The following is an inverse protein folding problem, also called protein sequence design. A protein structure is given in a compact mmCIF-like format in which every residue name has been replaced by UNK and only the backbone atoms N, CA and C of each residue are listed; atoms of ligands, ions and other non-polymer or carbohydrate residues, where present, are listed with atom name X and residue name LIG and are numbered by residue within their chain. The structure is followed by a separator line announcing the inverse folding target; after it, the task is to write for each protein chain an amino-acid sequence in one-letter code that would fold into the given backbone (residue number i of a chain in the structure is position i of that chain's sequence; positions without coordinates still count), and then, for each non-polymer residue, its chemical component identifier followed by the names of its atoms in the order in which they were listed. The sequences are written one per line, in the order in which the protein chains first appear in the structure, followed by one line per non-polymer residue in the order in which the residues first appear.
data_IF_360974701218
#
_entry.id   IF_360974701218
#
_cell.length_a   1.000
_cell.length_b   1.000
_cell.length_c   1.000
_cell.angle_alpha   90.00
_cell.angle_beta   90.00
_cell.angle_gamma   90.00
#
_symmetry.space_group_name_H-M   'P 1'
#
loop_
_entity.id
_entity.type
_entity.pdbx_description
1 polymer ?
#
# COMPACT_ATOMS: atom_id res chain seq x y z
N UNK A 1 -14.80 -58.55 12.18
CA UNK A 1 -13.21 -58.15 11.90
C UNK A 1 -13.15 -57.81 9.91
N UNK A 2 -13.65 -58.30 9.34
CA UNK A 2 -13.45 -57.81 7.74
C UNK A 2 -14.31 -55.94 7.73
N UNK A 3 -15.48 -55.81 8.20
CA UNK A 3 -16.19 -54.24 7.95
C UNK A 3 -15.11 -53.78 9.15
N UNK A 4 -14.64 -53.88 10.07
CA UNK A 4 -13.89 -52.81 10.80
C UNK A 4 -12.63 -52.72 10.26
N UNK A 5 -11.82 -53.63 9.18
CA UNK A 5 -10.61 -53.14 8.73
C UNK A 5 -11.05 -52.44 7.30
N UNK A 6 -12.76 -52.54 7.12
CA UNK A 6 -12.63 -51.51 5.50
C UNK A 6 -13.09 -50.23 6.40
N UNK A 7 -13.26 -50.04 7.19
CA UNK A 7 -13.82 -48.69 8.17
C UNK A 7 -12.53 -47.86 8.35
N UNK A 8 -11.80 -48.87 8.75
CA UNK A 8 -10.51 -48.23 9.26
C UNK A 8 -9.56 -47.59 7.85
N UNK A 9 -9.45 -48.39 6.47
CA UNK A 9 -9.28 -48.04 5.73
C UNK A 9 -9.93 -46.66 5.26
N UNK A 10 -11.18 -46.65 4.84
CA UNK A 10 -11.77 -45.50 4.60
C UNK A 10 -11.38 -44.24 5.15
N UNK A 11 -11.28 -44.69 6.36
CA UNK A 11 -11.26 -43.35 7.34
C UNK A 11 -9.83 -42.84 7.59
N UNK A 12 -8.68 -43.93 7.08
CA UNK A 12 -7.12 -43.57 6.38
C UNK A 12 -7.45 -42.53 5.50
N UNK A 13 -8.43 -42.57 4.23
CA UNK A 13 -8.04 -41.86 3.17
C UNK A 13 -9.12 -40.88 3.27
N UNK A 14 -9.98 -41.08 4.35
CA UNK A 14 -10.08 -39.50 4.45
C UNK A 14 -9.74 -38.54 5.25
N UNK A 15 -8.96 -38.93 6.56
CA UNK A 15 -7.89 -38.27 7.04
C UNK A 15 -6.82 -37.63 6.31
N UNK A 16 -6.40 -38.26 4.82
CA UNK A 16 -5.64 -38.26 4.20
C UNK A 16 -5.88 -36.74 3.32
N UNK A 17 -7.18 -37.22 2.88
CA UNK A 17 -7.71 -36.13 1.93
C UNK A 17 -8.04 -34.65 2.86
N UNK A 18 -8.45 -34.86 4.15
CA UNK A 18 -8.42 -33.64 5.00
C UNK A 18 -6.89 -32.99 5.07
N UNK A 19 -6.12 -33.59 5.44
CA UNK A 19 -4.42 -33.21 5.82
C UNK A 19 -3.70 -32.64 4.51
N UNK A 20 -4.57 -32.98 3.10
CA UNK A 20 -4.27 -32.44 2.07
C UNK A 20 -4.71 -31.43 2.10
N UNK A 21 -6.23 -31.12 1.74
CA UNK A 21 -6.77 -29.78 2.02
C UNK A 21 -6.83 -28.86 2.60
N UNK A 22 -6.35 -29.06 4.17
CA UNK A 22 -5.91 -28.18 5.34
C UNK A 22 -4.39 -27.27 4.37
N UNK A 23 -3.54 -28.48 3.85
CA UNK A 23 -2.23 -28.14 3.37
C UNK A 23 -2.63 -27.04 2.15
N UNK A 24 -3.79 -26.63 1.32
CA UNK A 24 -3.66 -26.24 0.48
C UNK A 24 -4.63 -25.32 1.10
N UNK A 25 -5.33 -25.25 2.06
CA UNK A 25 -6.11 -23.84 2.07
C UNK A 25 -4.84 -23.17 3.11
N UNK A 26 -3.94 -23.70 3.80
CA UNK A 26 -3.15 -22.88 4.25
C UNK A 26 -1.88 -22.00 3.23
N UNK A 27 -1.38 -23.03 2.14
CA UNK A 27 -0.94 -22.11 1.02
C UNK A 27 -1.50 -20.77 0.29
N UNK A 28 -3.00 -20.93 0.49
CA UNK A 28 -3.75 -19.66 -0.21
C UNK A 28 -3.81 -18.50 0.89
N UNK A 29 -3.90 -19.11 2.20
CA UNK A 29 -4.08 -18.09 3.25
C UNK A 29 -2.23 -17.16 3.11
N UNK A 30 -1.60 -17.96 3.53
CA UNK A 30 0.03 -17.35 3.14
C UNK A 30 0.11 -16.69 1.97
N UNK A 31 -0.43 -16.97 0.59
CA UNK A 31 -0.68 -16.19 -0.11
C UNK A 31 -1.42 -14.70 -0.25
N UNK A 32 -2.49 -14.82 0.39
CA UNK A 32 -3.51 -13.61 0.46
C UNK A 32 -2.81 -13.11 1.60
N UNK A 33 -2.35 -13.31 2.20
CA UNK A 33 -1.62 -12.73 3.52
C UNK A 33 0.03 -11.98 2.85
N UNK A 34 0.58 -12.60 1.75
CA UNK A 34 1.61 -11.74 1.17
C UNK A 34 1.21 -10.45 0.53
N UNK A 35 -0.02 -10.68 -0.49
CA UNK A 35 -0.97 -9.94 -1.09
C UNK A 35 -1.39 -8.68 -0.11
N UNK A 36 -2.17 -8.95 1.01
CA UNK A 36 -2.27 -7.90 1.94
C UNK A 36 -1.39 -7.50 2.28
N UNK A 37 -0.14 -7.61 2.73
CA UNK A 37 1.43 -6.79 3.58
C UNK A 37 1.41 -6.01 1.93
N UNK A 38 1.85 -6.20 0.93
CA UNK A 38 2.15 -5.52 -0.57
C UNK A 38 1.39 -4.33 -0.78
N UNK A 39 -0.45 -4.98 -0.71
CA UNK A 39 -1.29 -3.89 -1.05
C UNK A 39 -1.55 -2.75 -0.11
N UNK A 40 -1.18 -3.12 1.28
CA UNK A 40 -1.01 -2.33 2.56
C UNK A 40 0.12 -1.14 2.39
N UNK A 41 1.24 -1.78 1.64
CA UNK A 41 2.62 -0.40 1.50
C UNK A 41 2.00 0.29 0.64
N UNK A 42 1.83 -0.33 -0.62
CA UNK A 42 1.21 0.57 -1.75
C UNK A 42 0.26 1.74 -1.44
N UNK A 43 -0.51 1.22 -0.69
CA UNK A 43 -1.50 2.14 -0.12
C UNK A 43 -1.02 3.76 1.12
N UNK A 44 0.09 2.88 1.28
CA UNK A 44 0.58 3.82 2.44
C UNK A 44 1.26 4.84 1.84
N UNK A 45 2.19 4.33 0.60
CA UNK A 45 2.85 4.99 -0.44
C UNK A 45 1.88 5.74 -1.09
N UNK A 46 1.14 5.84 -1.70
CA UNK A 46 -0.08 6.66 -2.12
C UNK A 46 -0.76 7.91 -1.37
N UNK A 47 -1.41 6.98 -0.09
CA UNK A 47 -1.33 7.86 0.88
C UNK A 47 -0.87 9.26 1.36
N UNK A 48 0.89 8.93 1.35
CA UNK A 48 2.38 9.93 1.65
C UNK A 48 2.13 10.67 0.33
N UNK A 49 2.21 10.43 -0.80
CA UNK A 49 1.94 11.43 -1.90
C UNK A 49 1.29 12.17 -2.13
N UNK A 50 -0.25 12.05 -1.76
CA UNK A 50 -1.36 12.83 -1.85
C UNK A 50 -1.15 13.56 -0.95
N UNK A 51 -1.02 13.36 0.29
CA UNK A 51 -0.59 14.21 1.35
C UNK A 51 0.32 15.71 1.21
N UNK A 52 1.17 15.20 0.06
CA UNK A 52 1.95 16.39 -0.50
C UNK A 52 1.70 16.98 -1.49
N UNK A 53 0.94 16.14 -2.53
CA UNK A 53 0.34 16.07 -3.30
C UNK A 53 -1.12 17.82 -2.96
N UNK A 54 -1.47 17.44 -1.82
CA UNK A 54 -2.62 18.00 -1.43
C UNK A 54 -1.91 19.50 -0.69
N UNK A 55 -0.75 19.45 -0.31
CA UNK A 55 0.37 20.35 0.69
C UNK A 55 0.56 21.16 -1.19
N UNK A 56 1.23 20.67 -2.09
CA UNK A 56 1.33 21.85 -3.26
C UNK A 56 0.42 22.45 -3.89
N UNK A 57 -0.67 21.32 -3.96
CA UNK A 57 -2.14 22.28 -4.56
C UNK A 57 -2.84 22.99 -3.75
N UNK A 58 -2.71 23.15 -2.60
CA UNK A 58 -3.50 24.58 -1.50
C UNK A 58 -2.15 25.44 -1.39
N UNK A 59 -0.23 25.15 -1.58
CA UNK A 59 0.36 26.43 -2.18
C UNK A 59 -0.33 26.81 -3.21
N UNK A 60 -0.16 26.35 -4.78
CA UNK A 60 -0.60 26.44 -6.05
C UNK A 60 -1.83 27.67 -5.88
N UNK A 61 -2.65 27.20 -4.95
CA UNK A 61 -3.91 28.09 -5.10
C UNK A 61 -3.70 29.56 -4.17
N UNK A 62 -3.05 29.11 -3.31
CA UNK A 62 -2.93 30.58 -2.09
C UNK A 62 -1.69 31.24 -3.24
N UNK A 63 -0.96 31.01 -3.94
CA UNK A 63 0.14 31.62 -5.17
C UNK A 63 -0.70 32.37 -6.23
N UNK A 64 -2.07 31.85 -6.85
CA UNK A 64 -2.93 32.01 -7.59
C UNK A 64 -3.55 33.40 -6.78
N UNK A 65 -3.90 33.54 -5.57
CA UNK A 65 -5.35 34.38 -4.77
C UNK A 65 -3.88 35.55 -4.37
N UNK A 66 -2.83 35.23 -3.85
CA UNK A 66 -1.83 36.62 -3.66
C UNK A 66 -1.60 37.22 -4.72
N UNK A 67 -1.12 36.37 -6.23
CA UNK A 67 -1.50 37.07 -7.55
C UNK A 67 -2.48 38.05 -7.89
N UNK A 68 -3.56 37.27 -7.72
CA UNK A 68 -5.31 38.62 -8.09
C UNK A 68 -5.37 39.72 -7.15
N UNK A 69 -4.76 39.53 -5.69
CA UNK A 69 -4.87 40.49 -4.91
C UNK A 69 -3.24 41.22 -4.89
N UNK A 70 -2.85 41.61 -6.00
CA UNK A 70 -1.66 42.25 -6.61
C UNK A 70 -0.59 42.37 -5.52
N UNK A 71 -0.49 40.95 -4.79
CA UNK A 71 0.47 40.86 -3.25
C UNK A 71 2.07 40.34 -3.89
N UNK A 72 2.62 40.61 -4.96
CA UNK A 72 3.77 40.00 -5.29
C UNK A 72 4.88 39.34 -4.43
N UNK A 73 5.09 40.13 -3.45
CA UNK A 73 5.96 39.98 -2.53
C UNK A 73 5.51 38.49 -1.31
N UNK A 74 4.32 38.52 -1.56
CA UNK A 74 3.61 37.09 -0.86
C UNK A 74 3.80 35.69 -1.79
N UNK A 75 3.30 36.34 -3.15
CA UNK A 75 2.98 35.36 -4.24
C UNK A 75 4.82 34.72 -5.01
N UNK A 76 5.67 35.69 -4.86
CA UNK A 76 7.00 35.10 -4.89
C UNK A 76 7.55 34.22 -3.92
N UNK A 77 6.76 34.70 -2.50
CA UNK A 77 7.08 33.83 -1.12
C UNK A 77 6.27 32.41 -1.12
N UNK A 78 6.03 32.47 -1.63
CA UNK A 78 4.54 30.88 -1.54
C UNK A 78 5.73 30.09 -2.92
N UNK A 79 6.08 31.32 -4.16
CA UNK A 79 6.38 29.86 -5.24
C UNK A 79 8.12 29.23 -4.77
N UNK A 80 8.56 29.99 -4.16
CA UNK A 80 10.16 29.64 -3.11
C UNK A 80 9.64 28.51 -2.54
N UNK A 81 8.33 28.29 -1.51
CA UNK A 81 7.83 27.51 -0.01
C UNK A 81 7.44 26.25 -1.30
N UNK A 82 6.90 26.55 -2.58
CA UNK A 82 6.29 25.41 -3.33
C UNK A 82 7.43 24.52 -4.09
N UNK A 83 8.63 25.23 -4.57
CA UNK A 83 10.04 25.21 -4.75
C UNK A 83 10.43 23.83 -4.07
N UNK A 84 10.50 24.14 -2.84
CA UNK A 84 10.90 23.53 -1.56
C UNK A 84 10.34 22.59 -1.17
N UNK A 85 9.30 22.55 -1.04
CA UNK A 85 8.22 21.17 -1.24
C UNK A 85 8.18 20.24 -1.99
N UNK A 86 8.46 20.61 -3.38
CA UNK A 86 8.56 19.48 -4.66
C UNK A 86 10.31 18.96 -4.23
N UNK A 87 10.90 19.44 -4.11
CA UNK A 87 12.45 19.23 -3.94
C UNK A 87 12.45 17.94 -2.38
N UNK A 88 12.05 18.38 -1.55
CA UNK A 88 11.63 17.32 -0.55
C UNK A 88 11.43 16.40 -0.72
N UNK A 89 10.18 16.12 -1.85
CA UNK A 89 9.97 14.75 -2.40
C UNK A 89 10.48 13.87 -3.47
N UNK A 90 11.64 14.80 -4.01
CA UNK A 90 12.44 13.78 -4.68
C UNK A 90 13.52 13.28 -3.82
N UNK A 91 13.68 13.99 -3.38
CA UNK A 91 14.86 12.73 -1.94
C UNK A 91 13.94 11.64 -1.36
N UNK A 92 13.08 12.00 -0.77
CA UNK A 92 12.02 10.42 -0.27
C UNK A 92 11.70 9.56 -1.15
N UNK A 93 11.25 10.15 -2.35
CA UNK A 93 10.74 8.91 -3.78
C UNK A 93 12.21 8.55 -3.86
N UNK A 94 13.26 8.36 -3.88
CA UNK A 94 14.33 7.36 -4.17
C UNK A 94 14.77 6.40 -2.91
N UNK A 95 14.20 6.14 -2.23
CA UNK A 95 14.30 5.48 -0.83
C UNK A 95 13.68 4.58 -1.17
N UNK A 96 12.47 4.34 -1.78
CA UNK A 96 11.10 3.71 -1.93
C UNK A 96 11.37 3.00 -2.91
N UNK A 97 12.19 3.25 -3.50
CA UNK A 97 12.39 1.95 -5.07
C UNK A 97 13.68 0.70 -5.02
N UNK A 98 14.55 0.98 -3.91
CA UNK A 98 14.91 -0.19 -3.37
C UNK A 98 14.41 -1.24 -2.51
N UNK A 99 13.47 -2.34 -3.52
CA UNK A 99 13.16 -3.04 -2.54
C UNK A 99 12.90 -4.28 -3.48
#
# INVERSE_FOLDING_TARGET
MERLKTDMVEIGEGQKRIREGQREIRQKFEEIESECRSLREETMNITSQSDYNQIRINLMLAILKARQDSDFARADHLTRLLREEMEKQEQGGKAGLVG
#
